data_IF_258180261469
#
_entry.id   IF_258180261469
#
_cell.length_a   1.000
_cell.length_b   1.000
_cell.length_c   1.000
_cell.angle_alpha   90.00
_cell.angle_beta   90.00
_cell.angle_gamma   90.00
#
_symmetry.space_group_name_H-M   'P 1'
#
loop_
_entity.id
_entity.type
_entity.pdbx_description
1 polymer ?
#
# COMPACT_ATOMS: atom_id res chain seq x y z
N UNK A 1 -49.34 -22.13 -2.69
CA UNK A 1 -47.96 -21.76 -2.95
C UNK A 1 -47.64 -20.89 -4.12
N UNK A 2 -47.46 -19.94 -4.76
CA UNK A 2 -47.22 -19.42 -5.83
C UNK A 2 -45.84 -19.36 -5.64
N UNK A 3 -44.84 -19.97 -6.75
CA UNK A 3 -43.91 -20.30 -7.18
C UNK A 3 -43.20 -18.80 -7.63
N UNK A 4 -42.74 -17.75 -6.89
CA UNK A 4 -42.22 -16.66 -6.69
C UNK A 4 -41.21 -17.22 -8.12
N UNK A 5 -40.85 -16.44 -9.24
CA UNK A 5 -39.66 -16.69 -10.08
C UNK A 5 -38.36 -16.19 -9.02
N UNK A 6 -37.19 -16.20 -9.52
CA UNK A 6 -35.98 -16.05 -8.95
C UNK A 6 -35.36 -14.41 -9.31
N UNK A 7 -36.59 -14.27 -10.29
CA UNK A 7 -36.49 -12.73 -10.62
C UNK A 7 -37.83 -12.14 -10.25
N UNK A 8 -38.66 -12.64 -9.95
CA UNK A 8 -39.36 -11.83 -8.82
C UNK A 8 -39.03 -11.31 -7.44
N UNK A 9 -38.22 -12.28 -7.11
CA UNK A 9 -37.34 -12.05 -5.56
C UNK A 9 -36.37 -10.90 -5.85
N UNK A 10 -35.50 -10.91 -7.14
CA UNK A 10 -34.45 -10.14 -7.20
C UNK A 10 -34.87 -8.79 -7.52
N UNK A 11 -36.01 -8.62 -7.93
CA UNK A 11 -36.46 -7.18 -8.45
C UNK A 11 -37.27 -6.78 -6.77
N UNK A 12 -38.11 -7.66 -6.32
CA UNK A 12 -37.85 -7.49 -4.70
C UNK A 12 -37.23 -6.83 -3.74
N UNK A 13 -36.23 -7.26 -3.54
CA UNK A 13 -35.40 -7.26 -3.41
C UNK A 13 -34.53 -5.92 -3.68
N UNK A 14 -34.25 -5.67 -5.06
CA UNK A 14 -32.97 -4.92 -6.02
C UNK A 14 -33.45 -3.59 -4.83
N UNK A 15 -34.29 -2.80 -4.16
CA UNK A 15 -33.63 -1.82 -3.20
C UNK A 15 -32.91 -2.04 -2.13
N UNK A 16 -32.88 -2.87 -1.66
CA UNK A 16 -31.62 -3.36 -0.52
C UNK A 16 -30.11 -3.15 -0.79
N UNK A 17 -29.95 -2.71 -2.47
CA UNK A 17 -28.67 -2.34 -3.15
C UNK A 17 -28.32 -1.34 -3.27
N UNK A 18 -27.25 -0.68 -3.17
CA UNK A 18 -26.80 0.60 -3.42
C UNK A 18 -26.83 1.61 -2.53
N UNK A 19 -26.63 2.69 -2.74
CA UNK A 19 -27.01 3.60 -1.73
C UNK A 19 -28.30 4.05 -0.75
N UNK A 20 -28.91 2.32 -0.79
CA UNK A 20 -29.43 2.53 0.55
C UNK A 20 -29.02 1.66 0.93
N UNK A 21 -28.05 0.68 1.21
CA UNK A 21 -27.98 -0.16 2.18
C UNK A 21 -27.55 0.56 3.20
N UNK A 22 -26.74 1.29 3.56
CA UNK A 22 -26.23 1.95 4.81
C UNK A 22 -28.04 2.35 5.72
N UNK A 23 -28.64 3.20 5.02
CA UNK A 23 -30.31 3.50 5.11
C UNK A 23 -30.87 2.32 5.84
N UNK A 24 -30.93 1.27 4.88
CA UNK A 24 -31.48 -0.35 5.44
C UNK A 24 -31.05 -0.85 6.42
N UNK A 25 -29.45 -0.69 6.79
CA UNK A 25 -28.82 -1.47 8.44
C UNK A 25 -29.29 -0.92 9.18
N UNK A 26 -29.49 0.74 9.03
CA UNK A 26 -29.63 1.43 10.25
C UNK A 26 -31.36 1.14 10.74
N UNK A 27 -32.38 0.86 9.77
CA UNK A 27 -33.36 0.40 9.97
C UNK A 27 -33.72 -0.85 10.52
N UNK A 28 -32.74 -1.69 9.72
CA UNK A 28 -32.84 -3.31 10.56
C UNK A 28 -32.06 -3.08 11.99
N UNK A 29 -31.03 -2.41 12.28
CA UNK A 29 -30.47 -2.51 13.46
C UNK A 29 -31.35 -1.69 14.61
N UNK A 30 -32.47 -1.04 13.82
CA UNK A 30 -33.13 -0.63 15.19
C UNK A 30 -34.45 -1.17 15.43
N UNK A 31 -34.87 -1.82 14.18
CA UNK A 31 -35.78 -2.77 14.28
C UNK A 31 -35.31 -4.14 15.27
N UNK A 32 -33.75 -4.72 14.99
CA UNK A 32 -33.52 -5.97 15.74
C UNK A 32 -33.61 -5.35 17.23
N UNK A 33 -33.53 -4.10 17.85
CA UNK A 33 -32.99 -3.88 19.53
C UNK A 33 -34.73 -3.73 19.62
N UNK A 34 -35.76 -2.80 18.86
CA UNK A 34 -36.83 -2.96 19.52
C UNK A 34 -38.23 -2.52 18.12
N UNK A 35 -38.48 -3.91 17.57
CA UNK A 35 -39.72 -3.71 16.46
C UNK A 35 -40.72 -3.13 16.66
N UNK A 36 -40.76 -2.10 17.33
CA UNK A 36 -41.88 -0.80 17.20
C UNK A 36 -41.20 0.21 17.37
N UNK A 37 -39.59 0.48 16.87
CA UNK A 37 -39.04 1.70 16.82
C UNK A 37 -38.59 2.18 15.54
N UNK A 38 -39.47 1.45 14.13
CA UNK A 38 -39.39 1.58 12.79
C UNK A 38 -40.91 1.45 12.89
N UNK A 39 -41.70 2.10 11.35
CA UNK A 39 -42.91 1.59 10.68
C UNK A 39 -43.22 0.88 10.30
N UNK A 40 -44.79 0.57 10.91
CA UNK A 40 -45.49 -0.62 10.36
C UNK A 40 -45.12 -1.22 9.09
N UNK A 41 -45.12 -0.78 8.04
CA UNK A 41 -44.57 -1.18 6.42
C UNK A 41 -42.85 -1.84 6.66
N UNK A 42 -42.22 -1.27 7.20
CA UNK A 42 -40.80 -1.41 7.60
C UNK A 42 -40.59 -2.86 8.62
N UNK A 43 -41.51 -3.00 10.00
CA UNK A 43 -42.02 -4.03 10.70
C UNK A 43 -42.14 -5.16 10.03
N UNK A 44 -43.64 -5.18 9.05
CA UNK A 44 -44.04 -5.88 8.47
C UNK A 44 -42.73 -6.97 7.05
N UNK A 45 -42.21 -6.20 6.80
CA UNK A 45 -41.36 -6.27 5.93
C UNK A 45 -40.14 -6.83 6.10
N UNK A 46 -39.46 -6.53 7.57
CA UNK A 46 -38.59 -7.08 8.44
C UNK A 46 -38.98 -8.73 8.86
N UNK A 47 -39.97 -8.45 9.42
CA UNK A 47 -40.53 -10.25 9.87
C UNK A 47 -40.94 -11.14 8.60
N UNK A 48 -40.97 -10.30 7.35
CA UNK A 48 -41.08 -11.33 6.32
C UNK A 48 -39.64 -11.55 5.90
N UNK A 49 -38.80 -11.43 6.67
CA UNK A 49 -37.47 -11.68 6.00
C UNK A 49 -36.80 -13.03 6.81
N UNK A 50 -37.56 -13.20 8.42
CA UNK A 50 -37.09 -14.46 8.86
C UNK A 50 -35.93 -14.83 9.23
N UNK A 51 -35.14 -13.69 9.21
CA UNK A 51 -33.68 -13.83 9.88
C UNK A 51 -33.77 -14.30 11.02
N UNK A 52 -32.94 -15.35 11.34
CA UNK A 52 -32.54 -15.95 12.88
C UNK A 52 -32.29 -14.45 13.80
N UNK A 53 -32.33 -14.63 14.98
CA UNK A 53 -31.96 -13.72 15.86
C UNK A 53 -30.22 -13.25 15.99
N UNK A 54 -29.37 -14.51 16.07
CA UNK A 54 -28.07 -14.67 15.94
C UNK A 54 -27.15 -14.38 14.65
N UNK A 55 -27.97 -14.07 13.33
CA UNK A 55 -27.54 -13.82 12.26
C UNK A 55 -27.99 -12.46 12.21
N UNK A 56 -28.85 -11.82 12.68
CA UNK A 56 -29.00 -10.59 12.59
C UNK A 56 -28.15 -9.77 13.63
N UNK A 57 -27.54 -10.27 14.49
CA UNK A 57 -26.80 -9.83 15.70
C UNK A 57 -25.44 -9.84 14.96
N UNK A 58 -24.96 -11.17 14.16
CA UNK A 58 -23.42 -11.72 13.74
C UNK A 58 -23.83 -10.68 12.21
N UNK A 59 -24.65 -9.77 11.49
CA UNK A 59 -24.76 -9.14 10.28
C UNK A 59 -24.84 -7.09 11.22
N UNK A 60 -25.22 -7.21 12.48
CA UNK A 60 -25.45 -6.12 12.96
C UNK A 60 -23.73 -5.22 13.91
N UNK A 61 -23.20 -6.81 14.35
CA UNK A 61 -21.78 -6.61 14.47
C UNK A 61 -20.52 -5.89 13.13
N UNK A 62 -21.04 -5.80 12.30
CA UNK A 62 -19.98 -5.40 10.91
C UNK A 62 -19.28 -6.92 10.75
N UNK A 63 -18.53 -6.79 9.53
CA UNK A 63 -17.35 -7.61 9.28
C UNK A 63 -16.69 -7.93 10.05
N UNK A 64 -16.83 -8.99 9.79
CA UNK A 64 -15.59 -10.16 10.82
C UNK A 64 -13.85 -9.18 10.63
N UNK A 65 -14.01 -8.38 9.95
CA UNK A 65 -12.50 -7.82 9.72
C UNK A 65 -12.44 -6.13 10.37
N UNK A 66 -14.00 -6.00 10.67
CA UNK A 66 -13.80 -4.86 11.75
C UNK A 66 -13.02 -4.42 12.75
N UNK A 67 -12.10 -3.93 12.77
CA UNK A 67 -11.26 -3.35 13.99
C UNK A 67 -12.31 -3.11 15.26
N UNK A 68 -12.46 -3.52 16.53
CA UNK A 68 -12.92 -2.83 17.57
C UNK A 68 -12.29 -1.26 18.05
N UNK A 69 -11.48 -1.36 17.71
CA UNK A 69 -10.25 0.18 17.85
C UNK A 69 -10.26 0.69 16.51
N UNK A 70 -11.74 0.71 16.12
CA UNK A 70 -11.70 1.73 14.85
C UNK A 70 -13.17 2.45 14.88
N UNK A 71 -12.96 3.88 14.62
CA UNK A 71 -11.63 5.13 14.82
C UNK A 71 -11.11 4.94 15.79
N UNK A 72 -9.93 5.36 15.38
CA UNK A 72 -8.56 5.43 16.64
C UNK A 72 -8.89 6.47 17.28
N UNK A 73 -9.08 6.80 18.81
CA UNK A 73 -9.41 7.33 19.30
C UNK A 73 -9.15 8.25 19.41
N UNK A 74 -9.57 9.73 19.91
CA UNK A 74 -9.13 11.24 19.68
C UNK A 74 -7.68 11.66 20.42
N UNK A 75 -6.59 11.84 20.30
CA UNK A 75 -5.81 12.22 20.81
C UNK A 75 -4.83 11.22 20.83
N UNK A 76 -4.63 10.15 19.55
CA UNK A 76 -3.58 9.38 19.26
C UNK A 76 -3.23 10.21 18.50
N UNK A 77 -1.47 9.61 17.64
CA UNK A 77 -0.62 10.55 17.27
C UNK A 77 -1.19 10.10 15.56
N UNK A 78 -2.15 9.40 14.91
CA UNK A 78 -2.65 9.52 13.88
C UNK A 78 -3.77 10.27 13.69
N UNK A 79 -4.41 10.53 14.98
CA UNK A 79 -5.54 11.54 14.92
C UNK A 79 -5.07 12.90 15.39
N UNK A 80 -3.69 13.10 15.77
CA UNK A 80 -3.52 13.82 16.06
C UNK A 80 -2.67 14.39 14.34
N UNK A 81 -2.44 13.23 13.40
CA UNK A 81 -1.42 13.68 12.33
C UNK A 81 -2.47 14.02 11.49
N UNK A 82 -3.53 13.51 11.32
CA UNK A 82 -4.83 13.84 10.11
C UNK A 82 -5.48 15.05 10.71
N UNK A 83 -5.70 15.56 12.01
CA UNK A 83 -5.94 16.49 12.59
C UNK A 83 -5.17 17.79 12.10
N UNK A 84 -3.90 18.31 12.54
CA UNK A 84 -3.58 18.50 13.22
C UNK A 84 -2.95 19.39 14.41
N UNK A 85 -4.19 18.24 15.16
CA UNK A 85 -4.19 19.01 16.88
C UNK A 85 -3.55 18.03 17.63
N UNK A 86 -2.34 18.89 17.69
CA UNK A 86 -1.15 18.00 18.63
C UNK A 86 -2.07 18.08 20.36
N UNK A 87 -0.93 17.36 21.35
CA UNK A 87 -1.25 17.72 22.54
C UNK A 87 -1.29 18.65 23.09
N UNK A 88 -1.54 19.81 23.71
CA UNK A 88 -1.07 20.86 24.41
C UNK A 88 -0.14 20.80 25.12
N UNK A 89 0.21 22.04 25.61
CA UNK A 89 1.40 22.39 26.26
C UNK A 89 1.88 21.66 27.31
N UNK A 90 1.75 20.72 28.52
CA UNK A 90 1.92 19.64 29.37
C UNK A 90 3.05 19.07 29.07
N UNK A 91 2.85 18.28 28.10
CA UNK A 91 4.45 17.63 27.76
C UNK A 91 5.72 18.45 27.38
N UNK A 92 5.56 19.37 26.76
CA UNK A 92 6.61 20.14 26.08
C UNK A 92 7.30 20.45 27.85
N UNK A 93 6.85 21.27 28.68
CA UNK A 93 7.11 21.16 30.42
C UNK A 93 8.09 19.78 30.77
N UNK A 94 7.22 18.69 30.30
CA UNK A 94 7.79 17.58 31.28
C UNK A 94 8.84 17.14 30.32
N UNK A 95 9.56 17.48 29.11
CA UNK A 95 10.70 17.27 28.00
C UNK A 95 11.56 18.44 28.76
N UNK A 96 11.34 19.53 28.57
CA UNK A 96 12.41 20.46 29.45
C UNK A 96 12.83 20.25 30.49
N UNK A 97 11.91 20.00 31.34
CA UNK A 97 12.35 19.32 33.05
C UNK A 97 13.63 17.82 32.47
N UNK A 98 13.28 17.43 31.92
CA UNK A 98 13.96 15.90 31.40
C UNK A 98 15.31 16.44 31.03
N UNK A 99 15.43 17.38 29.92
CA UNK A 99 16.96 17.79 29.31
C UNK A 99 17.26 18.34 30.26
N UNK A 100 16.69 19.61 30.94
CA UNK A 100 17.46 20.40 32.46
C UNK A 100 18.32 19.06 33.24
N UNK A 101 17.42 18.19 33.81
CA UNK A 101 17.97 17.19 34.49
C UNK A 101 19.14 16.61 34.22
N UNK A 102 18.79 15.94 32.91
CA UNK A 102 20.27 15.27 32.33
C UNK A 102 21.86 16.31 32.01
N UNK A 103 21.36 17.42 31.92
CA UNK A 103 21.96 18.84 31.67
C UNK A 103 22.87 18.45 32.55
N UNK A 104 21.97 18.91 33.90
CA UNK A 104 22.37 18.53 35.32
C UNK A 104 23.56 18.10 36.04
N UNK A 105 23.40 16.27 35.88
CA UNK A 105 24.15 15.31 35.60
C UNK A 105 25.21 15.47 35.21
N UNK A 106 25.47 15.76 34.18
CA UNK A 106 26.85 16.02 32.84
C UNK A 106 26.93 17.14 33.74
N UNK A 107 26.72 17.92 35.04
CA UNK A 107 27.77 19.50 34.57
C UNK A 107 28.06 20.26 34.55
N UNK A 108 26.45 20.65 33.25
CA UNK A 108 26.62 22.25 32.01
C UNK A 108 25.50 22.66 32.67
N UNK A 109 25.94 23.57 32.92
CA UNK A 109 24.67 24.86 32.87
C UNK A 109 23.93 25.38 31.68
N UNK A 110 22.97 24.69 31.52
CA UNK A 110 22.02 25.22 30.34
C UNK A 110 21.01 26.14 30.71
N UNK A 111 21.11 27.41 29.92
CA UNK A 111 20.23 28.57 30.32
C UNK A 111 18.62 27.89 30.10
N UNK A 112 17.54 28.95 30.91
CA UNK A 112 16.31 28.21 30.49
C UNK A 112 15.94 28.45 28.86
N UNK A 113 16.37 29.45 28.37
CA UNK A 113 16.30 30.16 27.14
C UNK A 113 16.91 28.95 25.76
N UNK A 114 17.91 28.22 26.00
CA UNK A 114 18.31 26.86 25.64
C UNK A 114 17.87 25.90 25.90
N UNK A 115 17.60 25.22 26.84
CA UNK A 115 16.49 24.76 27.16
C UNK A 115 15.16 24.36 25.94
N UNK A 116 14.21 25.93 25.78
CA UNK A 116 13.25 25.85 25.63
C UNK A 116 13.76 26.04 24.07
N UNK A 117 14.57 26.36 23.56
CA UNK A 117 15.16 26.25 21.86
C UNK A 117 14.87 24.61 21.69
N UNK A 118 15.99 24.02 22.64
CA UNK A 118 16.38 22.49 22.36
C UNK A 118 15.03 21.70 21.99
N UNK A 119 13.87 21.86 23.24
CA UNK A 119 12.69 21.34 23.19
C UNK A 119 11.70 21.64 21.71
N UNK A 120 11.95 22.99 20.95
CA UNK A 120 11.39 23.69 20.25
C UNK A 120 11.54 23.22 19.22
N UNK A 121 12.96 22.82 18.86
CA UNK A 121 14.07 22.39 17.73
C UNK A 121 13.56 20.76 17.55
N UNK A 122 13.49 20.29 18.86
CA UNK A 122 13.01 18.74 18.73
C UNK A 122 11.80 18.61 18.19
N UNK A 123 11.03 18.82 18.54
CA UNK A 123 9.33 19.39 18.32
C UNK A 123 9.07 19.71 17.15
N UNK A 124 9.75 20.88 16.72
CA UNK A 124 9.89 20.95 15.01
C UNK A 124 10.34 20.24 14.29
N UNK A 125 11.42 19.73 14.63
CA UNK A 125 12.25 18.35 13.62
C UNK A 125 11.20 17.61 13.85
N UNK A 126 10.74 17.00 14.78
CA UNK A 126 9.93 15.34 14.46
C UNK A 126 8.54 15.47 13.78
N UNK A 127 8.20 16.76 14.22
CA UNK A 127 7.15 17.40 12.89
C UNK A 127 7.41 17.24 11.32
N UNK A 128 8.32 17.84 11.02
CA UNK A 128 8.91 18.04 9.69
C UNK A 128 9.24 16.20 9.05
N UNK A 129 9.88 15.81 9.81
CA UNK A 129 9.70 13.69 9.81
C UNK A 129 9.06 13.49 9.61
N UNK A 130 7.66 13.73 10.53
CA UNK A 130 5.92 13.59 9.90
C UNK A 130 5.30 13.55 8.89
N UNK A 131 5.53 14.95 8.45
CA UNK A 131 5.40 15.04 7.31
C UNK A 131 6.06 15.01 6.39
N UNK A 132 6.87 14.36 6.05
CA UNK A 132 7.74 13.52 4.97
C UNK A 132 7.02 12.69 4.99
N UNK A 133 6.87 11.84 6.17
CA UNK A 133 6.85 10.33 6.11
C UNK A 133 4.87 10.44 5.26
N UNK A 134 4.01 11.26 5.42
CA UNK A 134 2.72 11.36 5.74
C UNK A 134 3.19 11.61 3.91
N UNK A 135 3.54 12.94 3.51
CA UNK A 135 3.09 13.78 1.99
C UNK A 135 4.60 13.29 1.29
N UNK A 136 5.51 13.38 2.02
CA UNK A 136 6.54 13.21 1.07
C UNK A 136 7.03 12.50 -0.40
N UNK A 137 5.57 11.40 -0.48
CA UNK A 137 5.75 10.48 -1.62
C UNK A 137 5.05 11.78 -2.79
N UNK A 138 4.61 13.34 -2.36
CA UNK A 138 3.88 14.02 -3.44
C UNK A 138 5.39 14.93 -3.62
N UNK A 139 6.43 14.73 -3.37
CA UNK A 139 7.18 15.40 -3.93
C UNK A 139 8.72 14.16 -4.53
N UNK A 140 8.36 12.91 -4.81
CA UNK A 140 9.20 12.38 -5.57
C UNK A 140 9.64 12.89 -6.86
N UNK A 141 10.08 11.69 -7.54
CA UNK A 141 10.57 12.36 -8.71
C UNK A 141 10.36 10.47 -9.73
N UNK A 142 8.83 10.41 -9.79
CA UNK A 142 8.46 9.73 -10.46
C UNK A 142 8.11 9.22 -12.10
N UNK A 143 8.49 10.95 -12.80
CA UNK A 143 8.43 11.35 -13.96
C UNK A 143 9.86 11.08 -14.58
N UNK A 144 10.03 9.82 -15.34
CA UNK A 144 11.12 9.69 -15.69
C UNK A 144 11.71 10.92 -16.78
N UNK A 145 10.43 11.19 -17.49
CA UNK A 145 11.05 12.20 -18.99
C UNK A 145 10.50 13.61 -18.48
N UNK A 146 10.45 13.94 -17.21
CA UNK A 146 10.18 15.47 -16.45
C UNK A 146 9.76 16.05 -17.29
N UNK A 147 7.98 15.81 -17.67
CA UNK A 147 7.09 16.80 -17.94
C UNK A 147 6.34 17.41 -16.95
N UNK A 148 6.60 16.71 -15.68
CA UNK A 148 5.34 17.42 -14.83
C UNK A 148 5.96 18.39 -13.89
N UNK A 149 6.35 19.55 -13.89
CA UNK A 149 6.39 20.06 -12.90
C UNK A 149 6.18 19.61 -11.21
N UNK A 150 6.98 19.36 -10.71
CA UNK A 150 6.98 18.71 -9.11
C UNK A 150 6.14 20.29 -8.03
N UNK A 151 5.19 20.17 -7.56
CA UNK A 151 4.48 21.70 -6.76
C UNK A 151 5.12 21.36 -6.03
N UNK A 152 5.38 22.95 -5.50
CA UNK A 152 5.93 23.69 -4.30
C UNK A 152 5.31 22.83 -2.87
N UNK A 153 6.03 22.74 -1.98
CA UNK A 153 5.12 21.87 -1.04
C UNK A 153 5.57 22.65 0.33
N UNK A 154 4.73 23.68 0.96
CA UNK A 154 5.33 24.28 1.84
C UNK A 154 5.39 23.43 3.23
N UNK A 155 4.86 22.20 3.18
CA UNK A 155 4.85 21.13 4.11
C UNK A 155 5.74 20.78 4.33
N UNK A 156 6.72 20.60 3.50
CA UNK A 156 7.97 19.55 3.43
C UNK A 156 9.06 20.49 3.48
N UNK A 157 9.05 21.77 3.56
CA UNK A 157 9.72 23.49 3.84
C UNK A 157 10.23 23.27 5.17
N UNK A 158 11.76 23.05 5.91
CA UNK A 158 12.18 23.13 6.34
C UNK A 158 11.48 25.06 7.48
N UNK A 159 11.03 25.89 6.34
CA UNK A 159 11.31 26.90 6.98
C UNK A 159 9.39 27.33 7.40
N UNK A 160 9.01 26.52 6.91
CA UNK A 160 7.43 26.30 7.53
C UNK A 160 7.61 26.07 8.99
N UNK A 161 8.40 25.58 9.65
CA UNK A 161 8.60 25.27 10.87
C UNK A 161 9.00 26.29 11.53
N UNK A 162 9.57 27.21 11.16
CA UNK A 162 10.57 28.24 11.61
C UNK A 162 11.77 28.06 11.96
N UNK A 163 12.45 26.96 10.76
CA UNK A 163 14.30 26.69 10.99
C UNK A 163 14.60 27.39 9.79
N UNK A 164 15.76 28.06 10.03
CA UNK A 164 16.30 29.05 9.25
C UNK A 164 17.91 27.96 8.21
N UNK A 165 18.23 29.03 7.48
CA UNK A 165 19.55 28.71 7.32
C UNK A 165 20.77 28.35 8.37
N UNK A 166 20.67 28.91 9.11
CA UNK A 166 21.72 29.21 10.61
C UNK A 166 21.32 27.67 11.35
N UNK A 167 19.83 27.38 11.66
CA UNK A 167 19.75 25.98 12.56
C UNK A 167 19.96 24.97 11.74
N UNK A 168 20.73 24.72 10.14
CA UNK A 168 20.79 23.67 9.20
C UNK A 168 21.48 22.53 10.15
N UNK A 169 22.60 22.98 11.12
CA UNK A 169 23.89 21.85 11.34
C UNK A 169 23.94 21.98 12.59
N UNK A 170 23.18 23.10 13.22
CA UNK A 170 22.65 22.73 14.89
C UNK A 170 22.46 21.36 15.43
N UNK A 171 22.92 20.56 16.08
CA UNK A 171 22.23 19.18 16.64
C UNK A 171 21.28 19.60 17.53
N UNK A 172 20.54 18.27 16.82
CA UNK A 172 18.67 18.41 17.48
C UNK A 172 18.44 16.83 18.04
N UNK A 173 17.95 16.68 19.20
CA UNK A 173 17.45 15.78 20.04
C UNK A 173 16.14 14.80 19.50
N UNK A 174 16.50 13.94 18.84
CA UNK A 174 15.20 13.30 17.87
C UNK A 174 15.06 11.58 18.46
N UNK A 175 15.85 11.44 19.69
CA UNK A 175 15.20 10.29 20.34
C UNK A 175 15.23 8.82 19.16
N UNK A 176 16.17 8.72 19.04
CA UNK A 176 16.15 7.60 18.10
C UNK A 176 15.74 7.40 16.97
N UNK A 177 14.15 8.33 16.42
CA UNK A 177 13.83 8.65 15.36
C UNK A 177 14.90 8.84 14.29
N UNK A 178 14.32 7.82 12.57
CA UNK A 178 15.46 7.94 11.88
C UNK A 178 16.78 7.07 12.56
N UNK A 179 16.52 6.18 13.50
CA UNK A 179 17.85 5.42 13.66
C UNK A 179 19.31 6.46 14.64
N UNK A 180 18.56 7.97 14.93
CA UNK A 180 19.45 8.65 15.44
C UNK A 180 19.15 9.19 16.83
N UNK A 181 20.08 9.10 17.28
CA UNK A 181 19.44 9.88 18.90
C UNK A 181 19.85 11.20 18.74
N UNK A 182 20.50 11.78 17.87
CA UNK A 182 21.02 13.30 17.92
C UNK A 182 21.36 13.10 16.10
N UNK A 183 20.63 14.35 15.36
CA UNK A 183 20.83 14.24 14.25
C UNK A 183 20.68 16.46 14.20
N UNK A 184 21.89 16.19 12.93
CA UNK A 184 21.45 17.74 12.78
C UNK A 184 20.33 17.76 11.38
N UNK A 185 19.25 19.19 11.08
CA UNK A 185 18.41 19.65 10.17
C UNK A 185 19.07 18.78 9.35
N UNK A 186 20.56 19.11 8.48
CA UNK A 186 20.82 18.52 7.24
C UNK A 186 20.98 17.13 7.12
N UNK A 187 20.57 16.46 8.30
CA UNK A 187 21.13 15.11 8.06
C UNK A 187 19.62 14.63 8.32
N UNK A 188 18.97 15.30 8.84
CA UNK A 188 17.33 14.65 9.13
C UNK A 188 16.21 15.03 7.46
N UNK A 189 17.19 15.86 7.04
CA UNK A 189 16.07 16.24 5.49
C UNK A 189 17.32 15.36 4.65
N UNK A 190 18.24 15.05 4.42
CA UNK A 190 19.37 14.06 3.24
C UNK A 190 18.22 12.66 3.83
N UNK A 191 17.75 12.48 5.21
CA UNK A 191 17.71 10.75 5.45
C UNK A 191 16.09 10.71 4.70
N UNK A 192 14.95 11.50 5.18
CA UNK A 192 13.71 12.03 4.61
C UNK A 192 13.34 12.21 3.04
N UNK A 193 14.38 12.70 2.24
CA UNK A 193 14.66 13.32 1.05
C UNK A 193 14.56 11.96 0.52
N UNK A 194 15.39 11.43 0.68
CA UNK A 194 16.31 10.17 -0.07
C UNK A 194 14.83 8.74 -0.05
N UNK A 195 14.56 8.72 1.72
CA UNK A 195 13.39 7.39 1.74
C UNK A 195 12.28 8.19 1.15
N UNK A 196 11.73 9.17 1.01
CA UNK A 196 10.92 9.60 0.54
C UNK A 196 10.08 9.98 -0.70
N UNK A 197 11.29 11.10 -1.15
CA UNK A 197 11.51 11.88 -2.54
C UNK A 197 12.31 11.37 -3.46
N UNK A 198 12.39 10.19 -3.36
CA UNK A 198 13.34 9.18 -4.41
C UNK A 198 12.57 8.82 -5.66
N UNK A 199 13.32 8.28 -6.37
CA UNK A 199 12.61 7.98 -8.07
C UNK A 199 11.49 6.42 -7.43
N UNK A 200 11.52 6.40 -6.49
CA UNK A 200 10.19 5.74 -6.08
C UNK A 200 9.77 6.46 -4.69
N UNK A 201 8.48 6.11 -4.18
CA UNK A 201 7.71 6.51 -2.87
C UNK A 201 7.33 5.46 -2.42
N UNK A 202 7.52 5.09 -0.90
CA UNK A 202 6.56 4.27 0.17
C UNK A 202 5.41 5.16 0.69
N UNK A 203 4.46 4.88 0.85
CA UNK A 203 3.25 4.85 1.28
C UNK A 203 2.70 4.39 2.22
N UNK A 204 3.15 4.31 3.88
CA UNK A 204 2.95 3.03 4.82
C UNK A 204 1.84 3.21 6.16
N UNK A 205 1.80 4.61 5.87
CA UNK A 205 0.39 5.52 6.89
C UNK A 205 -0.37 5.61 7.20
N UNK A 206 -1.25 4.79 6.32
CA UNK A 206 -2.71 3.99 6.30
C UNK A 206 -2.74 2.93 6.84
N UNK A 207 -1.01 1.86 7.50
CA UNK A 207 -1.41 0.89 8.02
C UNK A 207 -1.32 0.91 9.97
N UNK A 208 -2.96 1.21 10.47
CA UNK A 208 -3.00 0.93 11.53
C UNK A 208 -2.40 -0.30 12.61
N UNK A 209 -1.61 -0.83 12.36
CA UNK A 209 -0.60 -1.96 13.10
C UNK A 209 0.42 -1.42 13.28
N UNK A 210 0.62 -0.83 14.60
CA UNK A 210 1.58 -0.16 15.32
C UNK A 210 3.30 -1.00 15.10
N UNK A 211 2.88 -2.29 15.05
CA UNK A 211 4.06 -3.13 14.86
C UNK A 211 4.55 -3.20 13.44
N UNK A 212 3.99 -3.67 12.29
CA UNK A 212 4.02 -3.58 11.32
C UNK A 212 4.70 -2.21 10.42
N UNK A 213 3.60 -0.95 11.13
CA UNK A 213 4.28 0.44 10.73
C UNK A 213 5.85 0.59 11.39
N UNK A 214 5.61 0.25 12.37
CA UNK A 214 7.24 0.10 12.70
C UNK A 214 8.65 -0.49 11.78
N UNK A 215 8.19 -1.80 12.03
CA UNK A 215 9.32 -2.62 10.99
C UNK A 215 9.47 -2.00 9.55
N UNK A 216 8.43 -1.32 9.54
CA UNK A 216 8.81 -0.62 7.86
C UNK A 216 9.97 0.16 7.92
N UNK A 217 9.35 1.28 9.19
CA UNK A 217 10.49 2.25 9.39
C UNK A 217 11.72 1.83 9.61
N UNK A 218 11.95 0.70 10.32
CA UNK A 218 13.31 0.70 10.69
C UNK A 218 14.10 -0.05 9.50
N UNK A 219 13.13 -0.27 8.64
CA UNK A 219 14.28 -1.31 7.12
C UNK A 219 13.93 -0.06 5.85
N UNK A 220 12.80 1.25 6.22
CA UNK A 220 13.26 2.34 5.10
C UNK A 220 14.15 3.73 5.53
N UNK A 221 14.27 3.86 6.88
CA UNK A 221 15.08 4.95 7.48
C UNK A 221 15.63 4.61 7.97
N UNK A 222 16.71 5.52 8.22
CA UNK A 222 18.23 5.72 9.01
C UNK A 222 19.14 5.90 7.82
N UNK A 223 20.71 6.41 8.25
CA UNK A 223 21.26 6.71 7.15
C UNK A 223 22.31 5.78 6.40
N UNK A 224 22.05 4.29 7.15
CA UNK A 224 22.41 3.05 6.69
C UNK A 224 21.69 1.92 5.76
N UNK A 225 20.35 2.96 5.10
CA UNK A 225 19.40 2.31 4.56
C UNK A 225 19.06 2.59 2.63
N UNK A 226 20.10 3.03 2.54
CA UNK A 226 20.52 3.10 1.03
C UNK A 226 20.76 1.94 -0.12
N UNK A 227 19.63 2.07 -0.73
CA UNK A 227 19.51 0.71 -1.86
C UNK A 227 20.73 0.88 -2.95
N UNK A 228 22.10 -0.15 -2.39
CA UNK A 228 22.72 -0.72 -3.62
C UNK A 228 22.59 -1.83 -3.96
N UNK A 229 22.84 -1.50 -5.61
CA UNK A 229 23.27 -2.60 -6.22
C UNK A 229 24.18 -3.00 -6.62
N UNK A 230 24.31 -4.75 -6.36
CA UNK A 230 26.05 -5.28 -6.85
C UNK A 230 25.66 -5.30 -8.01
N UNK A 231 27.42 -5.03 -8.68
CA UNK A 231 27.51 -5.41 -9.68
C UNK A 231 26.19 -6.71 -10.63
N UNK A 232 26.23 -8.24 -9.95
CA UNK A 232 25.66 -9.15 -10.61
C UNK A 232 24.08 -8.92 -10.43
N UNK A 233 23.46 -8.10 -9.34
CA UNK A 233 22.35 -7.00 -9.47
C UNK A 233 21.71 -6.57 -10.60
N UNK A 234 22.62 -5.95 -10.76
CA UNK A 234 22.57 -4.80 -11.87
C UNK A 234 22.35 -5.82 -13.23
N UNK A 235 23.31 -6.64 -13.59
CA UNK A 235 23.41 -6.99 -14.63
C UNK A 235 21.78 -8.15 -15.34
N UNK A 236 21.45 -8.78 -14.14
CA UNK A 236 20.34 -9.83 -13.44
C UNK A 236 18.53 -8.90 -13.86
N UNK A 237 18.71 -7.34 -13.60
CA UNK A 237 18.13 -6.74 -14.04
C UNK A 237 18.03 -6.45 -15.08
N UNK A 238 19.04 -5.71 -15.67
CA UNK A 238 18.66 -5.76 -17.27
C UNK A 238 18.76 -6.75 -18.25
N UNK A 239 18.98 -7.49 -17.93
CA UNK A 239 18.73 -8.68 -18.20
C UNK A 239 17.07 -9.09 -18.65
N UNK A 240 16.38 -9.20 -17.37
CA UNK A 240 15.48 -9.40 -17.35
C UNK A 240 14.45 -8.46 -18.18
N UNK A 241 15.17 -7.11 -18.64
CA UNK A 241 14.32 -6.19 -19.12
C UNK A 241 14.64 -6.10 -20.36
N UNK A 242 15.54 -6.67 -20.85
CA UNK A 242 15.91 -6.99 -22.24
C UNK A 242 15.25 -8.21 -22.65
N UNK A 243 15.13 -9.16 -22.01
CA UNK A 243 13.70 -10.41 -22.08
C UNK A 243 12.25 -9.47 -22.43
N UNK A 244 11.91 -9.19 -21.18
CA UNK A 244 10.89 -8.51 -21.58
C UNK A 244 10.31 -7.77 -23.29
N UNK A 245 11.71 -6.54 -22.58
CA UNK A 245 11.21 -5.85 -24.10
C UNK A 245 11.09 -6.38 -25.49
N UNK A 246 12.40 -7.80 -25.49
CA UNK A 246 12.59 -7.85 -26.41
C UNK A 246 11.49 -9.31 -26.94
N UNK A 247 10.51 -9.67 -26.40
CA UNK A 247 9.64 -10.57 -26.24
C UNK A 247 8.43 -9.75 -26.79
N UNK A 248 8.01 -8.75 -26.24
CA UNK A 248 6.91 -7.86 -27.24
C UNK A 248 7.40 -7.04 -28.30
N UNK A 249 8.99 -6.58 -28.67
CA UNK A 249 9.26 -6.49 -30.06
C UNK A 249 8.99 -7.29 -30.85
N UNK A 250 9.36 -8.59 -30.63
CA UNK A 250 9.25 -9.31 -31.38
C UNK A 250 7.91 -9.92 -31.81
N UNK A 251 6.74 -9.86 -30.91
CA UNK A 251 5.50 -9.66 -30.69
C UNK A 251 5.07 -9.08 -31.97
N UNK A 252 5.51 -7.59 -31.24
CA UNK A 252 5.01 -6.15 -32.36
C UNK A 252 5.19 -6.10 -33.42
N UNK A 253 6.28 -7.17 -34.18
CA UNK A 253 6.85 -7.33 -35.48
C UNK A 253 5.73 -8.62 -35.97
N UNK A 254 5.70 -9.44 -35.58
CA UNK A 254 5.52 -10.58 -35.95
C UNK A 254 3.91 -10.70 -36.14
N UNK A 255 3.02 -10.27 -35.15
CA UNK A 255 1.94 -10.08 -35.49
C UNK A 255 1.37 -9.11 -35.20
N UNK A 256 1.07 -8.05 -36.08
CA UNK A 256 0.29 -6.86 -36.58
C UNK A 256 -0.93 -6.80 -36.05
N UNK A 257 -1.60 -6.61 -35.99
CA UNK A 257 -2.75 -6.23 -35.95
C UNK A 257 -3.69 -6.98 -34.95
N UNK A 258 -2.80 -8.43 -34.20
CA UNK A 258 -3.44 -8.73 -32.93
C UNK A 258 -3.44 -7.91 -31.68
N UNK A 259 -4.21 -7.70 -30.60
CA UNK A 259 -4.23 -7.52 -29.39
C UNK A 259 -3.04 -8.40 -28.87
N UNK A 260 -2.28 -7.55 -28.64
CA UNK A 260 -0.77 -8.06 -27.58
C UNK A 260 -0.75 -7.49 -25.82
N UNK A 261 -0.90 -6.78 -25.96
CA UNK A 261 -1.60 -5.73 -24.68
C UNK A 261 -0.04 -5.43 -23.74
N UNK A 262 1.04 -5.39 -23.98
CA UNK A 262 2.55 -5.34 -23.75
C UNK A 262 2.20 -4.41 -23.11
N UNK A 263 3.41 -4.40 -22.12
CA UNK A 263 3.92 -3.76 -20.81
C UNK A 263 4.07 -2.20 -20.91
N UNK A 264 4.72 -1.94 -22.30
CA UNK A 264 4.97 -0.20 -23.41
C UNK A 264 5.74 0.78 -22.03
N UNK A 265 6.70 0.22 -21.11
CA UNK A 265 7.00 1.72 -20.58
C UNK A 265 7.20 0.73 -19.02
N UNK A 266 6.60 -0.06 -18.37
CA UNK A 266 6.27 -0.73 -17.45
C UNK A 266 6.87 -2.12 -17.30
N UNK A 267 8.18 -2.23 -18.03
CA UNK A 267 8.66 -3.53 -18.36
C UNK A 267 9.90 -3.84 -17.10
N UNK A 268 10.06 -2.79 -15.78
CA UNK A 268 10.65 -2.96 -15.00
C UNK A 268 9.67 -4.07 -13.68
N UNK A 269 8.06 -4.33 -14.21
CA UNK A 269 7.48 -5.03 -13.47
C UNK A 269 8.19 -6.30 -13.51
N UNK A 270 8.45 -7.22 -14.64
CA UNK A 270 9.57 -8.48 -14.83
C UNK A 270 10.41 -8.56 -13.92
N UNK A 271 11.50 -7.75 -13.68
CA UNK A 271 12.59 -7.77 -12.68
C UNK A 271 11.85 -7.47 -11.07
N UNK A 272 11.18 -6.85 -11.22
CA UNK A 272 10.48 -6.50 -9.77
C UNK A 272 9.97 -7.82 -9.24
N UNK A 273 9.23 -8.22 -9.57
CA UNK A 273 7.96 -9.72 -9.54
C UNK A 273 9.35 -10.58 -9.10
N UNK A 274 10.39 -10.70 -10.65
CA UNK A 274 11.30 -12.17 -9.86
C UNK A 274 12.17 -11.67 -8.41
N UNK A 275 12.45 -10.38 -8.01
CA UNK A 275 13.04 -9.93 -7.01
C UNK A 275 12.21 -10.47 -5.90
N UNK A 276 10.90 -10.28 -5.87
CA UNK A 276 10.10 -10.60 -4.81
C UNK A 276 9.71 -12.23 -4.54
N UNK A 277 9.55 -12.65 -5.29
CA UNK A 277 9.45 -14.02 -5.74
C UNK A 277 10.54 -14.77 -5.24
N UNK A 278 11.63 -14.54 -5.54
CA UNK A 278 13.36 -15.05 -5.46
C UNK A 278 13.34 -14.60 -3.59
N UNK A 279 13.21 -13.30 -2.93
CA UNK A 279 13.24 -13.15 -1.66
C UNK A 279 12.38 -13.52 -0.74
N UNK A 280 11.10 -13.89 -1.39
CA UNK A 280 10.16 -14.23 -0.88
C UNK A 280 10.12 -15.73 -0.31
N UNK A 281 10.78 -16.93 -1.71
CA UNK A 281 11.40 -17.87 -1.41
C UNK A 281 12.30 -17.72 -0.62
N UNK A 282 13.09 -17.45 -0.49
CA UNK A 282 14.43 -17.20 0.38
C UNK A 282 13.92 -17.25 2.27
N UNK A 283 13.18 -16.58 1.81
CA UNK A 283 12.11 -16.33 3.65
C UNK A 283 11.15 -17.05 3.56
N UNK A 284 11.07 -18.49 2.86
CA UNK A 284 9.75 -19.26 3.48
C UNK A 284 8.73 -19.40 2.92
N UNK A 285 8.38 -18.28 2.26
CA UNK A 285 7.17 -18.18 1.19
C UNK A 285 6.78 -19.56 0.38
N UNK A 286 5.95 -19.82 0.64
CA UNK A 286 5.48 -21.15 -0.26
C UNK A 286 4.17 -21.09 -1.51
N UNK A 287 3.32 -20.24 -1.15
CA UNK A 287 2.40 -19.60 -1.93
C UNK A 287 2.18 -18.11 -3.07
N UNK A 288 2.35 -17.75 -3.58
CA UNK A 288 2.06 -16.31 -4.39
C UNK A 288 0.99 -16.71 -5.15
N UNK A 289 -0.12 -15.72 -4.92
CA UNK A 289 -1.44 -15.79 -5.68
C UNK A 289 -0.50 -14.60 -6.79
N UNK A 290 -1.06 -14.21 -7.91
CA UNK A 290 -0.96 -13.28 -8.87
C UNK A 290 -2.25 -13.04 -9.34
N UNK A 291 -2.79 -11.71 -9.24
CA UNK A 291 -3.68 -10.93 -10.01
C UNK A 291 -3.27 -10.10 -10.54
N UNK A 292 -4.05 -9.74 -11.98
CA UNK A 292 -3.67 -8.89 -12.81
C UNK A 292 -4.63 -8.81 -14.01
N UNK A 293 -4.72 -7.86 -15.02
CA UNK A 293 -5.56 -7.36 -15.95
C UNK A 293 -4.82 -7.88 -17.06
N UNK A 294 -4.68 -7.71 -18.37
CA UNK A 294 -4.85 -8.39 -19.87
C UNK A 294 -3.24 -6.98 -19.74
N UNK A 295 -2.63 -6.28 -19.23
CA UNK A 295 -1.39 -5.56 -19.34
C UNK A 295 -0.61 -5.90 -18.72
N UNK A 296 0.10 -6.57 -19.75
CA UNK A 296 1.65 -7.51 -19.33
C UNK A 296 1.22 -8.75 -19.26
N UNK A 297 0.13 -9.43 -19.54
CA UNK A 297 -0.22 -10.64 -18.99
C UNK A 297 0.84 -11.47 -19.45
N UNK A 298 0.95 -11.52 -21.17
CA UNK A 298 1.71 -12.37 -22.07
C UNK A 298 3.03 -12.33 -21.13
N UNK A 299 3.80 -11.15 -21.23
CA UNK A 299 5.24 -11.17 -20.71
C UNK A 299 5.17 -11.66 -19.30
N UNK A 300 4.15 -11.47 -18.41
CA UNK A 300 4.02 -12.46 -17.13
C UNK A 300 4.31 -13.51 -17.45
N UNK A 301 3.19 -14.36 -17.83
CA UNK A 301 3.00 -15.78 -18.38
C UNK A 301 4.27 -16.25 -18.82
N UNK A 302 5.26 -15.44 -19.95
CA UNK A 302 6.47 -15.89 -20.11
C UNK A 302 8.16 -16.22 -19.34
N UNK A 303 8.09 -14.58 -19.18
CA UNK A 303 9.16 -14.40 -18.29
C UNK A 303 9.08 -14.61 -16.91
N UNK A 304 8.25 -15.14 -15.84
CA UNK A 304 7.65 -14.99 -14.57
C UNK A 304 7.07 -16.68 -14.19
N UNK A 305 5.99 -16.52 -14.87
CA UNK A 305 5.73 -18.11 -14.69
C UNK A 305 5.91 -19.33 -15.97
N UNK A 306 6.94 -18.95 -16.64
CA UNK A 306 7.51 -19.95 -17.55
C UNK A 306 6.64 -20.63 -18.42
N UNK A 307 6.07 -20.04 -19.03
CA UNK A 307 4.80 -20.66 -20.13
C UNK A 307 6.18 -20.30 -21.65
N UNK A 308 6.17 -21.45 -22.08
CA UNK A 308 7.31 -21.92 -23.54
C UNK A 308 6.95 -20.81 -24.17
N UNK A 309 7.49 -19.75 -24.78
CA UNK A 309 7.13 -18.76 -26.02
C UNK A 309 6.60 -19.67 -27.07
N UNK A 310 7.10 -20.69 -27.63
CA UNK A 310 6.27 -21.77 -28.42
C UNK A 310 4.62 -21.80 -28.56
N UNK A 311 4.29 -21.86 -26.89
CA UNK A 311 3.05 -22.14 -26.68
C UNK A 311 2.33 -21.08 -26.99
N UNK A 312 3.07 -19.84 -26.89
CA UNK A 312 2.12 -18.57 -26.52
C UNK A 312 2.38 -17.80 -28.44
N UNK A 313 3.26 -18.65 -28.67
CA UNK A 313 3.27 -18.28 -30.47
C UNK A 313 2.55 -19.36 -31.20
N UNK A 314 2.28 -20.05 -30.97
CA UNK A 314 1.09 -21.02 -31.07
C UNK A 314 -0.06 -20.80 -31.04
N UNK A 315 -0.59 -20.30 -29.61
CA UNK A 315 -2.36 -19.54 -29.57
C UNK A 315 -1.88 -18.07 -30.10
N UNK A 316 -1.18 -17.51 -30.74
CA UNK A 316 -1.08 -16.43 -32.02
C UNK A 316 -1.56 -17.08 -33.25
N UNK A 317 -1.40 -18.17 -33.66
CA UNK A 317 -1.47 -18.97 -35.14
C UNK A 317 -3.13 -19.54 -34.73
N UNK A 318 -3.53 -19.11 -33.91
CA UNK A 318 -4.60 -19.62 -33.59
C UNK A 318 -5.14 -20.95 -32.97
N UNK A 319 -3.81 -21.58 -32.81
CA UNK A 319 -3.74 -23.12 -31.80
C UNK A 319 -4.20 -23.13 -30.35
N UNK A 320 -4.41 -24.40 -29.77
CA UNK A 320 -4.49 -24.43 -28.25
C UNK A 320 -3.18 -25.17 -27.72
N UNK A 321 -2.40 -24.59 -26.76
CA UNK A 321 -1.64 -25.30 -25.95
C UNK A 321 -2.30 -26.51 -25.61
N UNK A 322 -3.34 -26.49 -25.07
CA UNK A 322 -3.98 -27.82 -24.89
C UNK A 322 -5.63 -28.13 -25.06
N UNK A 323 -5.70 -28.34 -26.86
CA UNK A 323 -7.00 -28.30 -27.58
C UNK A 323 -7.67 -29.52 -26.52
N UNK A 324 -7.55 -30.10 -26.21
CA UNK A 324 -8.66 -31.50 -25.41
C UNK A 324 -9.36 -30.81 -23.97
N UNK A 325 -8.83 -29.85 -23.42
CA UNK A 325 -8.98 -29.32 -22.25
C UNK A 325 -9.76 -27.76 -22.25
N UNK A 326 -10.03 -26.98 -23.58
CA UNK A 326 -10.50 -25.62 -23.43
C UNK A 326 -10.94 -25.59 -24.78
N UNK A 327 -12.22 -25.32 -24.78
CA UNK A 327 -13.50 -25.15 -25.88
C UNK A 327 -13.24 -23.25 -26.03
N UNK A 328 -12.37 -22.81 -26.22
CA UNK A 328 -12.43 -21.75 -26.27
C UNK A 328 -12.17 -20.76 -27.50
N UNK A 329 -12.26 -19.34 -27.87
CA UNK A 329 -12.30 -18.13 -28.48
C UNK A 329 -10.65 -18.01 -28.14
N UNK A 330 -10.62 -17.62 -29.71
CA UNK A 330 -9.00 -16.49 -29.71
C UNK A 330 -8.53 -15.75 -28.50
N UNK A 331 -9.70 -15.09 -28.14
CA UNK A 331 -9.38 -14.03 -26.85
C UNK A 331 -9.39 -14.97 -25.30
N UNK A 332 -9.36 -16.20 -24.93
CA UNK A 332 -9.18 -17.03 -24.28
C UNK A 332 -7.60 -16.92 -23.85
N UNK A 333 -6.57 -16.44 -24.69
CA UNK A 333 -5.32 -16.40 -23.97
C UNK A 333 -4.65 -15.50 -23.28
N UNK A 334 -5.42 -14.26 -23.22
CA UNK A 334 -5.14 -13.24 -22.38
C UNK A 334 -6.13 -13.46 -20.86
N UNK A 335 -6.88 -14.58 -20.75
CA UNK A 335 -7.94 -14.62 -19.91
C UNK A 335 -7.49 -15.75 -18.85
N UNK A 336 -6.47 -16.87 -19.68
CA UNK A 336 -6.47 -17.48 -18.76
C UNK A 336 -5.79 -17.64 -17.44
N UNK A 337 -5.61 -18.68 -16.68
CA UNK A 337 -4.70 -18.76 -15.38
C UNK A 337 -3.57 -19.62 -16.02
N UNK A 338 -2.74 -19.54 -15.05
CA UNK A 338 -1.41 -20.51 -15.55
C UNK A 338 -1.15 -20.86 -13.39
N UNK A 339 -0.24 -22.03 -13.13
CA UNK A 339 0.39 -22.41 -12.42
C UNK A 339 1.53 -22.92 -11.97
N UNK A 340 2.64 -22.33 -11.91
CA UNK A 340 3.86 -23.01 -11.91
C UNK A 340 4.70 -23.00 -10.62
N UNK A 341 5.57 -24.01 -10.52
CA UNK A 341 6.43 -24.33 -9.42
C UNK A 341 7.83 -23.69 -9.45
N UNK A 342 8.63 -22.75 -8.55
CA UNK A 342 9.87 -22.28 -8.55
C UNK A 342 10.49 -23.29 -6.79
N UNK A 343 11.82 -23.04 -7.27
CA UNK A 343 12.46 -23.24 -6.35
C UNK A 343 13.69 -22.53 -5.75
N UNK A 344 13.64 -22.30 -4.85
CA UNK A 344 14.88 -20.97 -4.12
C UNK A 344 15.44 -21.32 -3.00
N UNK A 345 17.13 -21.40 -2.56
CA UNK A 345 17.21 -22.19 -1.34
C UNK A 345 16.93 -23.54 -0.55
N UNK A 346 16.08 -24.51 -1.31
CA UNK A 346 15.68 -25.66 -1.33
C UNK A 346 14.30 -25.38 -0.71
N UNK A 347 13.31 -24.11 -0.41
CA UNK A 347 12.06 -23.86 -0.57
C UNK A 347 11.18 -23.93 -1.46
N UNK A 348 10.26 -24.26 -1.81
CA UNK A 348 9.54 -24.46 -2.98
C UNK A 348 8.61 -23.70 -2.87
N UNK A 349 8.22 -22.68 -4.25
CA UNK A 349 6.96 -21.33 -3.80
C UNK A 349 6.44 -22.06 -5.21
N UNK A 350 5.23 -22.43 -4.74
CA UNK A 350 3.72 -21.97 -6.09
C UNK A 350 3.46 -20.94 -6.33
N UNK A 351 3.15 -20.32 -7.53
CA UNK A 351 2.69 -19.38 -8.31
C UNK A 351 1.49 -19.49 -8.87
N UNK A 352 0.34 -19.05 -8.43
CA UNK A 352 -0.80 -19.37 -9.20
C UNK A 352 -1.22 -17.75 -10.09
N UNK A 353 -0.81 -17.71 -11.28
CA UNK A 353 -1.81 -16.74 -11.82
C UNK A 353 -3.31 -17.04 -11.93
N UNK A 354 -4.18 -16.18 -11.33
CA UNK A 354 -5.26 -16.06 -11.30
C UNK A 354 -6.14 -15.71 -12.60
N UNK A 355 -6.96 -16.47 -12.88
CA UNK A 355 -8.17 -16.04 -14.62
C UNK A 355 -8.78 -14.32 -14.44
N UNK A 356 -8.67 -14.31 -15.06
CA UNK A 356 -9.01 -12.79 -15.32
C UNK A 356 -10.32 -12.61 -16.30
N UNK A 357 -11.49 -11.98 -15.70
CA UNK A 357 -12.60 -11.49 -16.93
C UNK A 357 -11.49 -10.12 -17.27
N UNK A 358 -12.06 -10.13 -18.43
CA UNK A 358 -11.81 -9.37 -19.84
C UNK A 358 -11.55 -8.04 -19.59
N UNK A 359 -12.51 -7.99 -18.96
CA UNK A 359 -12.55 -6.24 -18.46
C UNK A 359 -13.50 -6.13 -16.80
N UNK A 360 -12.79 -5.47 -16.15
CA UNK A 360 -13.95 -4.97 -14.75
C UNK A 360 -13.73 -3.60 -14.95
#
# INVERSE_FOLDING_TARGET
>A
MTDQSPNDLFHASSFMQGHNAEYLEQLYARYANDPNAVDAAWKTFFDALGDGDDDVKAEAAGPSWARADWPPMPGDDLTAALTGEWPAEPELKDAGKKIAAKAAEKGVSVSDEDVKRAVLDSVRALMLIRAYRIRGHLAADLDPLGLRETPNRPELDPKSYGFTEIDMDRPIFIDNVLGLQIASLREILAIVKRTYCGTFALQYMHISDPEESAWLKERIEGYDKEITFTRTGRKAILNKLVEAEGFEKYLHVKYMGTKRFGLDGGESLIPAMEQIIKRGGQLGVQDIVIGMPHRGRLSVLANVMGKPYRAIFNEFQGGSFKPEEVDGSGDVKYHLGASSDREFDGNKVHLSLTANPSHL
#
